data_IF_478790989332
#
_entry.id   IF_478790989332
#
_cell.length_a   1.000
_cell.length_b   1.000
_cell.length_c   1.000
_cell.angle_alpha   90.00
_cell.angle_beta   90.00
_cell.angle_gamma   90.00
#
_symmetry.space_group_name_H-M   'P 1'
#
loop_
_entity.id
_entity.type
_entity.pdbx_description
1 polymer ?
#
# COMPACT_ATOMS: atom_id res chain seq x y z
N UNK A 1 36.10 -17.69 22.25
CA UNK A 1 36.04 -19.21 21.27
C UNK A 1 34.26 -19.45 20.65
N UNK A 2 33.47 -19.59 21.34
CA UNK A 2 32.10 -19.84 21.03
C UNK A 2 31.40 -18.75 20.61
N UNK A 3 31.85 -17.97 21.24
CA UNK A 3 30.99 -15.87 21.50
C UNK A 3 31.32 -15.62 20.13
N UNK A 4 33.01 -15.55 19.42
CA UNK A 4 33.31 -15.03 18.07
C UNK A 4 32.80 -15.50 17.08
N UNK A 5 32.67 -17.06 17.22
CA UNK A 5 32.31 -17.53 15.93
C UNK A 5 30.50 -17.04 15.39
N UNK A 6 30.27 -17.23 16.87
CA UNK A 6 28.83 -16.51 16.80
C UNK A 6 28.23 -15.43 15.78
N UNK A 7 29.22 -14.31 16.09
CA UNK A 7 29.45 -13.08 15.99
C UNK A 7 29.60 -12.98 14.50
N UNK A 8 30.77 -13.67 14.58
CA UNK A 8 31.15 -13.97 12.86
C UNK A 8 30.32 -14.62 11.82
N UNK A 9 29.28 -15.26 12.11
CA UNK A 9 28.15 -15.78 11.57
C UNK A 9 26.89 -15.00 10.88
N UNK A 10 26.65 -14.21 12.26
CA UNK A 10 25.93 -12.85 12.41
C UNK A 10 26.30 -11.80 11.48
N UNK A 11 27.55 -11.87 11.26
CA UNK A 11 28.17 -10.40 10.48
C UNK A 11 27.96 -10.86 9.10
N UNK A 12 28.73 -12.16 8.75
CA UNK A 12 28.28 -12.73 7.67
C UNK A 12 27.16 -12.60 7.20
N UNK A 13 25.56 -13.17 7.62
CA UNK A 13 24.35 -13.08 7.26
C UNK A 13 23.92 -11.73 7.57
N UNK A 14 24.19 -10.18 7.71
CA UNK A 14 24.15 -9.13 7.79
C UNK A 14 24.50 -8.63 6.24
N UNK A 15 25.89 -9.39 5.99
CA UNK A 15 26.63 -8.97 4.57
C UNK A 15 25.81 -9.57 3.33
N UNK A 16 25.29 -10.71 3.52
CA UNK A 16 24.78 -11.21 2.38
C UNK A 16 23.36 -10.76 2.25
N UNK A 17 22.80 -10.26 3.26
CA UNK A 17 21.44 -9.37 3.56
C UNK A 17 21.61 -8.04 2.74
N UNK A 18 22.64 -7.08 3.02
CA UNK A 18 23.00 -5.79 2.56
C UNK A 18 23.27 -5.84 1.08
N UNK A 19 24.01 -6.98 0.48
CA UNK A 19 24.62 -7.44 -0.93
C UNK A 19 23.25 -7.94 -1.44
N UNK A 20 21.73 -8.32 -0.91
CA UNK A 20 21.50 -8.63 -1.25
C UNK A 20 20.08 -7.57 -2.05
N UNK A 21 19.75 -6.55 -0.56
CA UNK A 21 19.32 -5.03 -0.48
C UNK A 21 19.80 -4.17 -1.26
N UNK A 22 21.21 -4.40 -1.65
CA UNK A 22 21.89 -3.93 -2.93
C UNK A 22 21.11 -3.82 -4.49
N UNK A 23 21.27 -5.37 -4.20
CA UNK A 23 21.02 -5.87 -5.87
C UNK A 23 19.40 -5.53 -6.25
N UNK A 24 18.83 -5.80 -4.77
CA UNK A 24 17.23 -5.21 -4.91
C UNK A 24 16.66 -3.82 -5.21
N UNK A 25 17.02 -2.94 -4.63
CA UNK A 25 17.18 -1.09 -4.73
C UNK A 25 17.90 -1.23 -6.19
N UNK A 26 19.08 -1.65 -6.73
CA UNK A 26 19.42 -1.60 -8.22
C UNK A 26 18.72 -1.71 -8.82
N UNK A 27 17.76 -3.00 -9.01
CA UNK A 27 17.19 -3.76 -9.81
C UNK A 27 16.12 -2.63 -10.01
N UNK A 28 15.77 -2.02 -9.03
CA UNK A 28 14.21 -1.13 -9.12
C UNK A 28 14.02 0.66 -9.37
N UNK A 29 15.75 0.98 -9.12
CA UNK A 29 16.27 2.43 -9.81
C UNK A 29 16.78 2.06 -11.13
N UNK A 30 16.51 0.95 -11.75
CA UNK A 30 16.97 0.92 -13.16
C UNK A 30 15.94 0.40 -14.53
N UNK A 31 14.57 0.80 -13.80
CA UNK A 31 13.51 1.03 -14.50
C UNK A 31 13.38 -0.43 -15.82
N UNK A 32 13.82 -1.65 -14.87
CA UNK A 32 13.31 -3.09 -15.28
C UNK A 32 12.18 -3.33 -15.03
N UNK A 33 11.49 -4.00 -15.60
CA UNK A 33 9.89 -4.63 -15.55
C UNK A 33 10.03 -5.37 -14.57
N UNK A 34 9.56 -5.16 -13.27
CA UNK A 34 9.22 -5.61 -12.41
C UNK A 34 9.08 -7.35 -11.90
N UNK A 35 10.39 -8.08 -11.72
CA UNK A 35 10.20 -9.43 -12.06
C UNK A 35 9.29 -9.90 -10.82
N UNK A 36 8.31 -10.51 -10.87
CA UNK A 36 6.98 -11.36 -9.75
C UNK A 36 7.78 -11.79 -8.52
N UNK A 37 9.20 -12.27 -8.70
CA UNK A 37 9.93 -12.78 -7.26
C UNK A 37 10.18 -11.46 -6.41
N UNK A 38 10.34 -10.22 -7.14
CA UNK A 38 10.64 -9.39 -5.87
C UNK A 38 9.44 -8.71 -5.59
N UNK A 39 8.57 -8.42 -5.90
CA UNK A 39 6.90 -8.49 -5.81
C UNK A 39 6.62 -9.37 -4.55
N UNK A 40 6.62 -10.62 -4.79
CA UNK A 40 6.24 -11.59 -3.66
C UNK A 40 6.74 -11.37 -2.21
N UNK A 41 8.38 -11.28 -2.48
CA UNK A 41 9.64 -11.09 -1.47
C UNK A 41 8.90 -10.15 -0.69
N UNK A 42 8.32 -9.00 -1.01
CA UNK A 42 7.52 -7.78 -0.40
C UNK A 42 6.24 -7.80 0.13
N UNK A 43 5.40 -8.49 -0.52
CA UNK A 43 4.36 -8.85 0.33
C UNK A 43 4.27 -9.91 1.21
N UNK A 44 5.38 -10.88 1.08
CA UNK A 44 5.62 -11.74 2.60
C UNK A 44 6.18 -11.03 3.58
N UNK A 45 7.59 -10.18 3.19
CA UNK A 45 7.65 -8.89 4.07
C UNK A 45 6.72 -8.35 4.94
N UNK A 46 5.81 -7.66 3.92
CA UNK A 46 5.08 -6.99 4.71
C UNK A 46 3.98 -7.88 5.36
N UNK A 47 3.50 -9.00 5.02
CA UNK A 47 2.64 -10.12 5.97
C UNK A 47 3.42 -9.78 7.33
N UNK A 48 4.47 -10.58 7.45
CA UNK A 48 5.37 -10.82 8.27
C UNK A 48 5.56 -9.44 9.48
N UNK A 49 5.70 -8.33 8.74
CA UNK A 49 6.00 -7.14 9.44
C UNK A 49 4.40 -6.90 10.39
N UNK A 50 3.11 -6.31 9.68
CA UNK A 50 2.23 -6.24 10.09
C UNK A 50 1.56 -7.74 11.12
N UNK A 51 2.02 -8.71 10.73
CA UNK A 51 1.55 -9.97 12.30
C UNK A 51 2.37 -10.16 13.39
N UNK A 52 3.61 -9.29 13.18
CA UNK A 52 4.66 -9.78 14.00
C UNK A 52 5.13 -8.22 15.06
N UNK A 53 4.46 -7.29 14.47
CA UNK A 53 4.14 -5.90 15.19
C UNK A 53 3.56 -5.74 16.32
N UNK A 54 4.09 -6.11 17.56
CA UNK A 54 3.76 -5.16 19.06
C UNK A 54 3.00 -3.89 18.90
N UNK A 55 1.38 -4.51 19.53
CA UNK A 55 0.73 -3.04 19.68
C UNK A 55 0.48 -2.00 19.97
N UNK A 56 0.69 -0.80 18.72
CA UNK A 56 0.18 0.33 19.66
C UNK A 56 -0.70 0.90 18.66
N UNK A 57 -1.07 1.48 17.49
CA UNK A 57 -2.13 1.89 16.81
C UNK A 57 -2.45 0.46 15.77
N UNK A 58 -4.06 0.30 15.86
CA UNK A 58 -4.42 -0.68 15.02
C UNK A 58 -3.98 -0.49 13.17
N UNK A 59 -4.52 -1.54 12.79
CA UNK A 59 -4.09 -1.62 11.35
C UNK A 59 -4.46 -0.51 10.50
N UNK A 60 -5.97 0.19 11.21
CA UNK A 60 -6.57 1.23 10.89
C UNK A 60 -5.98 2.48 11.87
N UNK A 61 -4.61 2.64 11.56
CA UNK A 61 -4.34 3.53 12.52
C UNK A 61 -4.62 5.38 12.29
N UNK A 62 -5.27 5.73 13.61
CA UNK A 62 -5.68 7.19 13.53
C UNK A 62 -4.53 7.95 13.01
N UNK A 63 -3.82 7.62 11.78
CA UNK A 63 -3.32 8.49 10.60
C UNK A 63 -3.68 8.67 10.24
N UNK A 64 -4.96 10.06 10.38
CA UNK A 64 -5.82 10.77 9.35
C UNK A 64 -4.82 11.07 8.11
N UNK A 65 -5.66 10.62 7.24
CA UNK A 65 -5.59 10.86 5.57
C UNK A 65 -5.17 12.55 5.57
N UNK A 66 -3.81 12.46 4.95
CA UNK A 66 -3.54 13.79 4.66
C UNK A 66 -4.49 14.57 3.46
N UNK A 67 -4.54 16.06 3.36
CA UNK A 67 -4.78 16.32 2.30
C UNK A 67 -4.59 16.76 1.81
N UNK A 68 -4.82 16.58 0.54
CA UNK A 68 -3.69 17.20 -1.16
C UNK A 68 -2.94 17.97 -0.98
N UNK A 69 -3.82 19.45 -0.34
CA UNK A 69 -3.62 20.80 -0.22
C UNK A 69 -2.65 21.12 1.09
N UNK A 70 -2.88 20.37 1.95
CA UNK A 70 -1.05 20.20 3.00
C UNK A 70 -0.01 19.92 2.14
N UNK A 71 -0.05 19.01 1.87
CA UNK A 71 1.23 18.19 0.67
C UNK A 71 1.73 19.15 -0.27
N UNK A 72 0.84 19.48 -1.05
CA UNK A 72 0.98 20.68 -1.91
C UNK A 72 1.88 21.60 -1.13
N UNK A 73 1.19 22.15 0.11
CA UNK A 73 1.90 23.41 0.38
C UNK A 73 3.65 23.10 1.26
N UNK A 74 3.32 21.76 1.60
CA UNK A 74 4.91 21.29 2.13
C UNK A 74 6.03 21.06 0.61
N UNK A 75 4.86 20.84 -0.37
CA UNK A 75 5.88 20.45 -2.07
C UNK A 75 6.17 21.92 -2.34
N UNK A 76 5.61 22.48 -2.31
CA UNK A 76 5.44 24.10 -3.09
C UNK A 76 4.96 23.98 -4.78
N UNK A 77 4.21 23.35 -4.62
CA UNK A 77 3.14 22.66 -5.77
C UNK A 77 2.77 23.89 -6.50
N UNK A 78 3.13 24.17 -7.62
CA UNK A 78 1.86 24.72 -8.16
C UNK A 78 0.37 24.41 -8.13
N UNK A 79 -0.16 25.40 -8.64
CA UNK A 79 -2.17 24.93 -8.74
C UNK A 79 -2.27 23.52 -9.57
N UNK A 80 -1.48 24.00 -11.09
CA UNK A 80 -1.38 22.59 -12.19
C UNK A 80 -0.64 21.55 -11.62
N UNK A 81 -0.05 21.83 -10.93
CA UNK A 81 0.88 20.58 -10.42
C UNK A 81 0.17 19.78 -9.17
N UNK A 82 -0.81 20.37 -8.51
CA UNK A 82 -1.82 19.68 -7.52
C UNK A 82 -2.64 19.49 -8.39
N UNK A 83 -3.18 19.66 -9.15
CA UNK A 83 -4.52 18.96 -10.23
C UNK A 83 -4.24 18.09 -10.72
N UNK A 84 -3.10 17.89 -11.31
CA UNK A 84 -2.76 16.62 -11.93
C UNK A 84 -2.50 15.29 -10.71
N UNK A 85 -1.44 16.07 -9.74
CA UNK A 85 -1.58 14.91 -8.64
C UNK A 85 -2.94 14.08 -8.35
N UNK A 86 -4.00 15.48 -8.04
CA UNK A 86 -5.03 14.74 -7.58
C UNK A 86 -5.67 13.98 -8.65
N UNK A 87 -5.81 14.34 -9.77
CA UNK A 87 -6.11 13.24 -11.38
C UNK A 87 -5.70 11.99 -11.12
N UNK A 88 -4.22 12.09 -10.80
CA UNK A 88 -3.52 10.76 -10.68
C UNK A 88 -3.82 9.87 -9.66
N UNK A 89 -3.62 10.41 -8.39
CA UNK A 89 -4.24 9.72 -7.17
C UNK A 89 -5.50 8.87 -7.16
N UNK A 90 -6.97 10.38 -8.29
CA UNK A 90 -8.35 9.47 -8.25
C UNK A 90 -8.19 8.77 -9.39
N UNK A 91 -7.55 8.83 -9.99
CA UNK A 91 -7.31 7.71 -10.87
C UNK A 91 -7.19 6.44 -10.63
N UNK A 92 -5.78 6.44 -9.80
CA UNK A 92 -4.68 4.92 -8.91
C UNK A 92 -6.21 4.35 -8.25
N UNK A 93 -6.82 5.14 -7.14
CA UNK A 93 -8.05 5.09 -6.12
C UNK A 93 -9.00 4.21 -6.85
N UNK A 94 -9.55 4.52 -7.72
CA UNK A 94 -10.33 3.91 -8.86
C UNK A 94 -10.10 2.87 -9.01
N UNK A 95 -9.00 2.25 -9.55
CA UNK A 95 -8.21 1.12 -10.05
C UNK A 95 -8.48 0.26 -9.09
N UNK A 96 -7.81 0.58 -7.82
CA UNK A 96 -7.81 -0.32 -6.55
C UNK A 96 -9.17 -0.37 -6.14
N UNK A 97 -9.74 0.33 -6.07
CA UNK A 97 -11.57 0.43 -5.78
C UNK A 97 -12.73 -0.71 -6.67
N UNK A 98 -11.90 -0.26 -8.17
CA UNK A 98 -12.59 -1.57 -9.12
C UNK A 98 -11.49 -2.96 -8.95
N UNK A 99 -10.77 -3.17 -8.87
CA UNK A 99 -9.68 -4.08 -8.22
C UNK A 99 -10.51 -4.76 -7.14
N UNK A 100 -10.55 -4.29 -5.88
CA UNK A 100 -11.39 -5.04 -4.70
C UNK A 100 -13.05 -4.84 -4.73
N UNK A 101 -13.55 -4.28 -5.09
CA UNK A 101 -15.20 -4.51 -5.69
C UNK A 101 -15.40 -5.61 -7.08
N UNK A 102 -14.08 -6.51 -7.64
CA UNK A 102 -14.51 -7.16 -8.79
C UNK A 102 -14.69 -8.36 -7.83
N UNK A 103 -15.58 -9.13 -8.47
CA UNK A 103 -16.96 -10.08 -8.01
C UNK A 103 -16.40 -11.22 -8.11
N UNK A 104 -16.67 -12.07 -7.30
CA UNK A 104 -15.62 -13.66 -6.53
C UNK A 104 -17.29 -14.80 -7.01
N UNK A 105 -16.33 -15.72 -6.68
CA UNK A 105 -17.49 -16.94 -7.56
C UNK A 105 -18.67 -17.09 -6.22
N UNK A 106 -18.68 -16.66 -5.33
CA UNK A 106 -20.02 -16.42 -4.53
C UNK A 106 -20.81 -15.08 -4.65
N UNK A 107 -20.19 -14.30 -5.57
CA UNK A 107 -21.33 -13.13 -5.91
C UNK A 107 -20.92 -12.10 -4.94
N UNK A 108 -20.05 -12.22 -4.17
CA UNK A 108 -19.82 -10.77 -3.23
C UNK A 108 -18.09 -10.36 -3.68
N UNK A 109 -17.63 -9.46 -2.72
CA UNK A 109 -16.20 -8.64 -2.92
C UNK A 109 -15.55 -8.55 -1.83
N UNK A 110 -14.54 -7.83 -1.16
CA UNK A 110 -13.87 -7.52 -0.30
C UNK A 110 -14.49 -6.81 0.28
N UNK A 111 -15.06 -5.50 -0.52
CA UNK A 111 -15.84 -4.49 0.33
C UNK A 111 -17.00 -5.09 1.04
N UNK A 112 -17.38 -5.73 0.38
CA UNK A 112 -19.04 -6.57 1.06
C UNK A 112 -18.73 -7.33 2.34
N UNK A 113 -17.32 -8.21 2.44
CA UNK A 113 -17.21 -8.62 3.45
C UNK A 113 -16.53 -7.51 4.39
N UNK A 114 -15.86 -6.40 3.92
CA UNK A 114 -15.37 -5.67 4.99
C UNK A 114 -16.82 -4.68 5.56
N UNK A 115 -18.04 -4.59 4.68
CA UNK A 115 -19.14 -3.75 5.37
C UNK A 115 -19.96 -4.85 6.38
N UNK A 116 -20.01 -6.23 5.71
CA UNK A 116 -20.37 -6.94 6.94
C UNK A 116 -19.71 -7.31 8.21
N UNK A 117 -18.49 -7.27 8.08
CA UNK A 117 -17.29 -6.94 9.37
C UNK A 117 -17.61 -5.80 10.55
N UNK A 118 -18.53 -4.52 9.75
CA UNK A 118 -18.19 -3.36 10.39
C UNK A 118 -20.07 -3.27 10.69
N UNK A 119 -20.46 -3.62 10.48
CA UNK A 119 -21.96 -3.79 10.91
C UNK A 119 -21.95 -5.11 12.24
N UNK A 120 -20.97 -5.95 12.93
CA UNK A 120 -21.17 -6.48 13.88
C UNK A 120 -20.19 -5.62 15.14
N UNK A 121 -20.90 -4.58 16.08
CA UNK A 121 -20.66 -3.92 16.61
C UNK A 121 -19.68 -4.51 17.75
N UNK A 122 -19.74 -6.11 18.39
CA UNK A 122 -18.97 -6.37 19.15
C UNK A 122 -17.53 -7.18 18.84
N UNK A 123 -17.79 -7.03 17.40
CA UNK A 123 -16.47 -7.66 17.17
C UNK A 123 -16.33 -6.93 15.49
N UNK A 124 -16.31 -6.19 15.16
CA UNK A 124 -16.25 -4.93 14.05
C UNK A 124 -14.56 -5.06 13.58
N UNK A 125 -13.58 -4.42 15.13
CA UNK A 125 -12.64 -4.40 14.43
C UNK A 125 -11.57 -5.73 13.75
N UNK A 126 -12.18 -6.64 14.62
CA UNK A 126 -11.34 -8.35 14.71
C UNK A 126 -11.73 -8.86 12.62
N UNK A 127 -12.73 -8.51 12.64
CA UNK A 127 -13.46 -8.93 11.92
C UNK A 127 -12.29 -7.99 10.20
N UNK A 128 -13.37 -6.90 10.23
CA UNK A 128 -12.24 -5.85 9.11
C UNK A 128 -10.55 -6.35 9.42
N UNK A 129 -10.33 -6.68 10.03
CA UNK A 129 -8.49 -7.15 10.95
C UNK A 129 -8.46 -8.24 9.62
N UNK A 130 -9.89 -9.44 9.82
CA UNK A 130 -9.56 -11.00 8.66
C UNK A 130 -9.80 -10.35 7.16
N UNK A 131 -10.86 -9.59 6.91
CA UNK A 131 -10.67 -9.18 5.67
C UNK A 131 -9.94 -8.31 5.35
N UNK A 132 -9.37 -7.73 6.01
CA UNK A 132 -7.77 -6.84 5.00
C UNK A 132 -6.47 -8.03 4.90
N UNK A 133 -6.64 -8.79 5.59
CA UNK A 133 -5.50 -10.24 5.64
C UNK A 133 -5.86 -10.55 4.66
N UNK A 134 -7.35 -11.08 3.91
CA UNK A 134 -7.25 -11.27 2.56
C UNK A 134 -6.62 -10.50 1.44
N UNK A 135 -6.57 -9.84 1.79
CA UNK A 135 -5.77 -8.55 0.78
C UNK A 135 -4.34 -9.31 0.28
N UNK A 136 -3.28 -9.83 1.36
CA UNK A 136 -2.44 -10.40 1.24
C UNK A 136 -2.29 -11.76 0.38
N UNK A 137 -3.20 -12.38 0.92
CA UNK A 137 -3.51 -14.35 0.41
C UNK A 137 -4.52 -14.53 -0.37
N UNK A 138 -5.47 -13.72 -0.65
CA UNK A 138 -6.50 -14.25 -1.67
C UNK A 138 -6.05 -13.96 -2.68
N UNK A 139 -6.53 -14.49 -3.64
CA UNK A 139 -6.04 -13.76 -5.46
C UNK A 139 -7.41 -13.44 -5.93
N UNK A 140 -7.27 -12.81 -6.89
CA UNK A 140 -7.63 -11.80 -7.87
C UNK A 140 -8.63 -12.89 -8.61
N UNK A 141 -9.93 -12.64 -8.62
CA UNK A 141 -10.47 -13.96 -9.45
C UNK A 141 -10.36 -13.68 -11.12
N UNK A 142 -9.46 -14.70 -11.17
CA UNK A 142 -9.34 -15.07 -13.02
C UNK A 142 -7.45 -14.84 -12.96
N UNK A 143 -7.01 -14.78 -12.14
CA UNK A 143 -5.37 -14.34 -12.27
C UNK A 143 -4.89 -15.15 -10.92
N UNK A 144 -3.82 -15.11 -11.24
CA UNK A 144 -2.89 -15.99 -10.08
C UNK A 144 -2.38 -14.91 -8.96
N UNK A 145 -2.51 -13.50 -9.67
CA UNK A 145 -1.52 -12.26 -8.82
C UNK A 145 -2.55 -12.30 -7.00
N UNK A 146 -2.36 -11.66 -6.16
CA UNK A 146 -3.28 -11.37 -5.25
C UNK A 146 -3.57 -10.05 -5.18
N UNK A 147 -4.05 -9.49 -4.41
CA UNK A 147 -5.02 -8.27 -4.24
C UNK A 147 -3.51 -7.19 -3.90
N UNK A 148 -3.00 -8.10 -2.40
CA UNK A 148 -2.19 -7.01 -2.03
C UNK A 148 -0.91 -6.80 -3.83
N UNK A 149 -0.42 -7.66 -4.21
CA UNK A 149 0.68 -7.69 -5.00
C UNK A 149 0.02 -6.50 -6.30
N UNK A 150 -1.33 -6.31 -6.53
CA UNK A 150 -1.72 -5.57 -7.54
C UNK A 150 -1.81 -4.45 -6.98
N UNK A 151 -2.31 -4.18 -5.81
CA UNK A 151 -1.97 -2.59 -5.23
C UNK A 151 -0.74 -2.22 -4.91
N UNK A 152 0.38 -2.92 -4.85
CA UNK A 152 1.43 -2.06 -5.21
C UNK A 152 1.86 -2.03 -6.61
N UNK A 153 1.56 -2.94 -7.34
CA UNK A 153 2.21 -2.18 -8.71
C UNK A 153 0.83 -1.08 -9.18
N UNK A 154 -0.11 -0.56 -8.25
CA UNK A 154 -0.43 0.14 -9.07
C UNK A 154 0.08 1.38 -8.12
N UNK A 155 0.52 1.12 -6.68
CA UNK A 155 1.48 2.46 -6.16
C UNK A 155 2.69 2.43 -6.95
N UNK A 156 3.17 2.02 -7.50
CA UNK A 156 4.70 1.81 -8.02
C UNK A 156 4.33 2.85 -9.16
N UNK A 157 3.20 2.46 -10.35
CA UNK A 157 2.24 3.27 -11.10
C UNK A 157 2.02 4.72 -10.85
N UNK A 158 1.95 4.54 -9.67
CA UNK A 158 1.42 6.23 -9.00
C UNK A 158 2.84 6.97 -8.97
N UNK A 159 3.57 6.44 -7.78
CA UNK A 159 4.92 7.00 -7.53
C UNK A 159 5.44 7.07 -9.36
N UNK A 160 5.69 6.71 -10.38
CA UNK A 160 6.11 7.19 -11.45
C UNK A 160 5.24 8.24 -11.96
N UNK A 161 3.58 8.48 -11.87
CA UNK A 161 3.21 9.01 -12.76
C UNK A 161 3.78 10.99 -11.63
N UNK A 162 3.71 10.61 -10.23
CA UNK A 162 4.55 11.90 -9.92
C UNK A 162 5.52 12.29 -10.55
N UNK A 163 6.83 11.58 -10.73
CA UNK A 163 7.84 11.49 -11.81
C UNK A 163 7.72 12.19 -12.37
N UNK A 164 6.59 12.56 -13.09
CA UNK A 164 6.49 13.15 -14.47
C UNK A 164 6.12 14.97 -13.99
N UNK A 165 5.06 14.62 -12.72
CA UNK A 165 4.26 16.00 -12.58
C UNK A 165 5.30 16.96 -11.59
N UNK A 166 6.41 16.10 -10.49
CA UNK A 166 7.29 17.09 -9.87
C UNK A 166 8.58 17.28 -10.50
N UNK A 167 9.09 18.16 -10.03
CA UNK A 167 10.66 18.42 -9.96
C UNK A 167 11.47 17.33 -8.89
N UNK A 168 12.46 17.19 -9.54
CA UNK A 168 13.55 15.41 -8.57
C UNK A 168 13.42 16.25 -7.36
N UNK A 169 13.62 17.76 -6.91
CA UNK A 169 13.94 18.42 -5.54
C UNK A 169 12.23 18.06 -5.11
N UNK A 170 11.32 17.99 -5.51
CA UNK A 170 9.88 17.90 -5.23
C UNK A 170 9.44 16.76 -5.08
N UNK A 171 9.96 16.14 -5.77
CA UNK A 171 9.91 14.24 -5.59
C UNK A 171 10.86 13.79 -4.22
N UNK A 172 12.03 14.37 -4.24
CA UNK A 172 12.72 14.01 -3.10
C UNK A 172 12.17 14.20 -1.57
N UNK A 173 11.40 15.57 -1.81
CA UNK A 173 10.90 16.13 -0.27
C UNK A 173 9.69 15.55 -0.08
N UNK A 174 9.07 14.31 -1.29
CA UNK A 174 7.57 13.73 -1.00
C UNK A 174 7.97 12.68 -0.41
N UNK A 175 8.97 11.75 -1.27
CA UNK A 175 9.74 10.72 -0.90
C UNK A 175 10.06 10.43 0.87
N UNK A 176 10.65 11.63 1.38
CA UNK A 176 11.15 11.67 2.92
C UNK A 176 9.72 12.15 3.82
N UNK A 177 8.58 12.60 3.11
CA UNK A 177 7.42 12.67 4.16
C UNK A 177 6.85 11.29 4.24
N UNK A 178 7.62 10.36 3.68
CA UNK A 178 7.05 8.67 4.11
C UNK A 178 5.74 8.84 3.51
N UNK A 179 4.57 9.52 2.83
CA UNK A 179 3.18 9.29 2.98
C UNK A 179 2.86 8.44 2.07
N UNK A 180 1.70 7.11 2.43
CA UNK A 180 0.97 6.87 1.19
C UNK A 180 0.51 7.58 0.19
N UNK A 181 1.13 7.26 -1.25
CA UNK A 181 -0.05 7.92 -2.28
C UNK A 181 -1.26 7.62 -2.12
N UNK A 182 -1.69 6.79 -1.61
CA UNK A 182 -3.13 5.97 -1.66
C UNK A 182 -4.09 6.43 -0.18
N UNK A 183 -3.43 6.96 0.55
CA UNK A 183 -3.90 7.68 1.81
C UNK A 183 -3.79 9.28 1.65
N UNK A 184 -3.37 10.09 0.40
CA UNK A 184 -3.86 11.16 0.46
C UNK A 184 -5.29 11.44 0.35
N UNK A 185 -5.95 12.78 0.73
CA UNK A 185 -7.07 13.01 0.62
C UNK A 185 -7.21 13.75 -0.76
N UNK A 186 -8.04 13.53 -1.71
CA UNK A 186 -8.12 14.60 -2.80
C UNK A 186 -9.41 15.41 -2.85
N UNK A 187 -10.84 14.50 -1.80
CA UNK A 187 -12.27 14.80 -2.01
C UNK A 187 -12.69 13.58 -2.68
N UNK A 188 -11.95 12.54 -3.06
CA UNK A 188 -12.29 11.42 -3.91
C UNK A 188 -12.49 10.40 -2.64
N UNK A 189 -13.68 9.50 -2.35
CA UNK A 189 -14.02 8.67 -1.59
C UNK A 189 -14.55 7.55 -2.06
N UNK A 190 -14.24 6.85 -3.01
CA UNK A 190 -15.40 5.66 -3.15
C UNK A 190 -15.38 4.44 -2.25
N UNK A 191 -14.31 4.34 -2.13
CA UNK A 191 -14.24 3.46 -0.35
C UNK A 191 -15.68 4.06 0.72
N UNK A 192 -15.62 5.16 1.24
CA UNK A 192 -16.42 5.76 2.12
C UNK A 192 -17.91 5.87 1.46
N UNK A 193 -17.93 5.59 0.17
CA UNK A 193 -19.33 5.85 -0.34
C UNK A 193 -20.19 4.69 -0.82
N UNK A 194 -19.18 3.52 -1.09
CA UNK A 194 -19.50 2.09 -0.87
C UNK A 194 -20.03 1.89 0.07
N UNK A 195 -19.24 1.84 1.10
CA UNK A 195 -19.46 1.85 2.63
C UNK A 195 -20.87 1.25 3.44
N UNK A 196 -20.72 3.53 3.18
CA UNK A 196 -22.12 3.83 3.63
C UNK A 196 -23.87 3.65 2.83
N UNK A 197 -23.29 3.41 1.35
CA UNK A 197 -23.97 2.73 1.18
C UNK A 197 -25.05 0.96 1.10
N UNK A 198 -23.96 0.72 1.28
CA UNK A 198 -23.92 -1.00 2.12
C UNK A 198 -24.13 -1.28 3.80
N UNK A 199 -24.00 -0.13 4.38
CA UNK A 199 -24.10 -0.19 5.30
C UNK A 199 -25.81 0.33 6.00
N UNK A 200 -26.45 0.86 4.59
CA UNK A 200 -27.73 1.81 4.95
C UNK A 200 -27.64 2.85 5.67
N UNK A 201 -26.39 3.26 5.81
CA UNK A 201 -26.61 5.08 6.85
C UNK A 201 -27.13 6.21 5.82
#
# INVERSE_FOLDING_TARGET
>A
AAVDAAVAAQTTALEERLASLEKSTAALAAGGAADGDALDAVVAKKVEEKMGGKKKDGIFGDEKKRPLTEISKDLELTEPQEDQMAAAIDASQKKVFDLITTPRNDGTNLLDDLAEALKDPEHAQEKAQAVFLQLFTAKIPGSDETYLAKIMTEKVALNEEFRKVLTPEQMKKYERLGQDPHEIQTGYDPYGEYLVERMGK
#
